data_IF_963678960129
#
_entry.id   IF_963678960129
#
_cell.length_a   1.000
_cell.length_b   1.000
_cell.length_c   1.000
_cell.angle_alpha   90.00
_cell.angle_beta   90.00
_cell.angle_gamma   90.00
#
_symmetry.space_group_name_H-M   'P 1'
#
loop_
_entity.id
_entity.type
_entity.pdbx_description
1 polymer ?
#
# COMPACT_ATOMS: atom_id res chain seq x y z
N UNK A 1 28.96 -1.76 12.69
CA UNK A 1 28.39 -0.46 12.21
C UNK A 1 28.27 -0.22 10.79
N UNK A 2 29.63 0.29 10.02
CA UNK A 2 29.77 0.90 9.47
C UNK A 2 29.68 -0.54 7.98
N UNK A 3 29.76 -2.15 8.19
CA UNK A 3 29.17 -2.79 7.57
C UNK A 3 27.82 -2.80 6.74
N UNK A 4 27.02 -2.37 8.04
CA UNK A 4 25.06 -2.80 7.69
C UNK A 4 25.13 -1.12 7.08
N UNK A 5 26.01 -0.23 7.15
CA UNK A 5 25.12 0.95 6.63
C UNK A 5 25.51 1.42 5.45
N UNK A 6 26.93 0.43 4.88
CA UNK A 6 27.67 0.35 3.41
C UNK A 6 27.14 -0.31 2.54
N UNK A 7 26.17 -1.65 3.19
CA UNK A 7 25.67 -2.56 2.54
C UNK A 7 24.30 -2.00 1.80
N UNK A 8 23.94 -0.85 3.37
CA UNK A 8 22.21 -0.81 2.69
C UNK A 8 22.56 0.66 1.83
N UNK A 9 22.77 1.44 2.06
CA UNK A 9 23.55 2.47 1.17
C UNK A 9 24.04 1.69 -0.15
N UNK A 10 24.57 0.98 -0.45
CA UNK A 10 24.79 0.27 -1.74
C UNK A 10 23.87 -0.21 -2.41
N UNK A 11 22.35 -1.05 -1.50
CA UNK A 11 21.38 -1.74 -2.28
C UNK A 11 20.53 -0.14 -2.42
N UNK A 12 20.13 0.69 -1.52
CA UNK A 12 19.99 2.06 -2.09
C UNK A 12 19.87 2.66 -3.66
N UNK A 13 21.35 2.62 -3.58
CA UNK A 13 21.72 2.91 -4.78
C UNK A 13 21.83 2.31 -6.45
N UNK A 14 22.05 0.97 -5.59
CA UNK A 14 21.47 0.01 -7.29
C UNK A 14 20.19 0.08 -7.31
N UNK A 15 19.03 0.40 -6.72
CA UNK A 15 17.83 0.32 -7.47
C UNK A 15 17.37 2.21 -7.81
N UNK A 16 17.41 2.97 -7.49
CA UNK A 16 17.59 4.84 -7.96
C UNK A 16 18.23 4.77 -8.79
N UNK A 17 19.72 3.97 -9.41
CA UNK A 17 20.61 3.82 -10.64
C UNK A 17 20.00 2.50 -11.80
N UNK A 18 19.19 1.64 -11.47
CA UNK A 18 18.63 1.02 -11.98
C UNK A 18 16.92 1.51 -12.64
N UNK A 19 17.43 2.05 -13.92
CA UNK A 19 16.24 3.20 -14.51
C UNK A 19 15.43 1.70 -14.46
N UNK A 20 15.43 0.93 -15.44
CA UNK A 20 14.18 -0.51 -15.63
C UNK A 20 13.77 -0.44 -13.80
N UNK A 21 14.28 -0.84 -13.24
CA UNK A 21 13.92 -1.63 -11.70
C UNK A 21 13.03 -0.27 -11.20
N UNK A 22 13.51 0.97 -11.25
CA UNK A 22 12.80 2.02 -11.10
C UNK A 22 11.12 2.50 -11.74
N UNK A 23 12.20 2.03 -12.74
CA UNK A 23 10.66 2.60 -13.70
C UNK A 23 9.62 1.58 -13.25
N UNK A 24 10.00 0.33 -13.33
CA UNK A 24 9.02 -0.51 -13.42
C UNK A 24 7.58 -1.21 -11.72
N UNK A 25 8.86 -0.22 -10.90
CA UNK A 25 8.06 0.11 -9.94
C UNK A 25 6.78 1.33 -9.81
N UNK A 26 6.85 2.13 -10.89
CA UNK A 26 6.12 3.32 -10.94
C UNK A 26 4.58 2.77 -12.33
N UNK A 27 4.67 0.95 -12.49
CA UNK A 27 4.09 0.80 -13.67
C UNK A 27 2.76 0.96 -12.77
N UNK A 28 1.84 0.06 -11.86
CA UNK A 28 1.55 -0.50 -10.57
C UNK A 28 0.66 0.66 -10.91
N UNK A 29 0.73 2.36 -10.13
CA UNK A 29 0.56 3.25 -9.84
C UNK A 29 0.04 4.08 -11.36
N UNK A 30 0.94 3.67 -12.02
CA UNK A 30 0.19 4.44 -13.64
C UNK A 30 -0.87 4.22 -14.30
N UNK A 31 -0.85 2.53 -14.19
CA UNK A 31 -2.30 1.46 -14.59
C UNK A 31 -3.04 2.23 -13.79
N UNK A 32 -3.41 2.40 -12.78
CA UNK A 32 -4.23 2.76 -11.83
C UNK A 32 -4.95 4.29 -12.51
N UNK A 33 -4.15 4.96 -11.94
CA UNK A 33 -4.05 6.81 -12.59
C UNK A 33 -4.71 6.18 -14.43
N UNK A 34 -4.67 5.55 -15.25
CA UNK A 34 -5.25 5.68 -16.42
C UNK A 34 -6.57 4.67 -16.26
N UNK A 35 -6.72 3.77 -15.66
CA UNK A 35 -8.12 3.47 -15.13
C UNK A 35 -8.79 4.21 -14.55
N UNK A 36 -8.68 5.28 -13.67
CA UNK A 36 -8.96 6.49 -12.73
C UNK A 36 -9.56 7.35 -14.18
N UNK A 37 -8.71 7.82 -15.16
CA UNK A 37 -8.79 8.69 -16.25
C UNK A 37 -9.89 8.14 -17.11
N UNK A 38 -10.00 6.93 -17.46
CA UNK A 38 -10.98 5.93 -18.40
C UNK A 38 -11.84 5.75 -17.89
N UNK A 39 -12.22 5.43 -17.13
CA UNK A 39 -13.97 4.62 -16.34
C UNK A 39 -13.67 4.71 -14.74
N UNK A 40 -12.83 4.65 -13.74
CA UNK A 40 -13.02 4.62 -12.41
C UNK A 40 -13.61 5.70 -11.93
N UNK A 41 -13.12 6.80 -12.54
CA UNK A 41 -13.31 8.59 -11.90
C UNK A 41 -15.14 8.43 -12.17
N UNK A 42 -15.67 7.95 -13.02
CA UNK A 42 -17.17 8.23 -13.19
C UNK A 42 -17.89 6.81 -12.33
N UNK A 43 -17.21 5.59 -12.12
CA UNK A 43 -17.62 4.42 -11.38
C UNK A 43 -17.61 4.83 -9.70
N UNK A 44 -16.46 6.09 -9.03
CA UNK A 44 -16.87 6.50 -8.17
C UNK A 44 -17.80 7.34 -7.85
N UNK A 45 -17.96 8.41 -8.51
CA UNK A 45 -18.52 9.26 -9.17
C UNK A 45 -20.05 9.10 -8.81
N UNK A 46 -20.25 7.91 -9.43
CA UNK A 46 -22.04 6.91 -9.84
C UNK A 46 -22.04 6.80 -8.44
N UNK A 47 -21.02 5.80 -7.40
CA UNK A 47 -20.97 4.98 -6.34
C UNK A 47 -21.19 5.83 -4.99
N UNK A 48 -20.34 7.03 -4.93
CA UNK A 48 -20.38 8.59 -4.30
C UNK A 48 -22.27 9.10 -4.45
N UNK A 49 -22.80 9.67 -5.10
CA UNK A 49 -23.71 10.04 -5.80
C UNK A 49 -25.14 8.93 -5.60
N UNK A 50 -24.65 7.64 -5.78
CA UNK A 50 -26.03 6.28 -5.44
C UNK A 50 -26.30 6.51 -3.90
N UNK A 51 -25.12 7.17 -2.86
CA UNK A 51 -25.08 6.75 -1.39
C UNK A 51 -25.63 7.83 -1.10
N UNK A 52 -25.86 9.13 -1.72
CA UNK A 52 -26.94 10.40 -1.20
C UNK A 52 -28.38 10.44 -1.38
N UNK A 53 -28.88 10.97 -0.09
CA UNK A 53 -30.55 11.03 -0.08
C UNK A 53 -30.77 12.05 -0.94
N UNK A 54 -31.83 11.79 -1.78
CA UNK A 54 -32.19 12.84 -2.87
C UNK A 54 -33.07 14.13 -2.38
N UNK A 55 -32.11 15.05 -2.94
CA UNK A 55 -32.71 16.43 -2.46
C UNK A 55 -31.73 17.05 -1.29
N UNK A 56 -30.73 16.49 -1.31
CA UNK A 56 -29.61 16.95 -0.09
C UNK A 56 -28.67 17.88 -1.59
N UNK A 57 -28.32 18.78 -1.39
CA UNK A 57 -27.39 20.14 -2.15
C UNK A 57 -25.87 19.56 -1.85
N UNK A 58 -24.74 18.63 -3.02
CA UNK A 58 -23.85 18.46 -3.11
C UNK A 58 -23.33 19.15 -3.54
N UNK A 59 -22.23 20.27 -3.50
CA UNK A 59 -21.22 20.87 -4.11
C UNK A 59 -20.30 19.94 -5.16
N UNK A 60 -20.43 20.37 -6.43
CA UNK A 60 -19.40 19.62 -7.53
C UNK A 60 -17.77 18.88 -6.73
N UNK A 61 -17.72 20.00 -6.26
CA UNK A 61 -16.08 20.34 -5.73
C UNK A 61 -16.03 19.23 -4.51
N UNK A 62 -17.01 18.87 -3.42
CA UNK A 62 -17.16 18.25 -2.69
C UNK A 62 -17.11 16.43 -3.19
N UNK A 63 -17.93 16.42 -4.58
CA UNK A 63 -18.07 15.31 -5.41
C UNK A 63 -16.70 14.93 -5.63
N UNK A 64 -16.23 16.10 -6.14
CA UNK A 64 -15.24 15.43 -6.60
C UNK A 64 -13.44 15.19 -5.76
N UNK A 65 -13.80 16.20 -4.41
CA UNK A 65 -12.76 15.59 -3.15
C UNK A 65 -12.82 14.08 -2.94
N UNK A 66 -14.13 14.12 -2.47
CA UNK A 66 -14.19 12.37 -2.51
C UNK A 66 -14.02 11.43 -3.51
N UNK A 67 -14.01 11.91 -4.71
CA UNK A 67 -13.74 10.94 -5.88
C UNK A 67 -12.19 10.68 -6.08
N UNK A 68 -11.26 12.24 -5.77
CA UNK A 68 -10.18 12.04 -5.88
C UNK A 68 -9.34 11.41 -4.47
N UNK A 69 -9.80 11.58 -3.25
CA UNK A 69 -9.06 10.78 -1.99
C UNK A 69 -9.20 9.35 -2.92
N UNK A 70 -10.51 8.86 -2.94
CA UNK A 70 -10.70 7.44 -3.15
C UNK A 70 -9.57 7.21 -3.92
N UNK A 71 -9.39 7.49 -5.14
CA UNK A 71 -8.04 7.33 -5.81
C UNK A 71 -6.41 7.53 -4.96
N UNK A 72 -6.36 8.71 -4.65
CA UNK A 72 -5.12 8.57 -3.76
C UNK A 72 -4.79 7.55 -2.85
N UNK A 73 -5.77 7.24 -1.89
CA UNK A 73 -5.83 6.39 -1.25
C UNK A 73 -5.25 4.87 -2.02
N UNK A 74 -6.63 4.20 -2.99
CA UNK A 74 -6.01 3.04 -3.43
C UNK A 74 -4.85 3.10 -4.09
N UNK A 75 -4.25 4.33 -4.85
CA UNK A 75 -3.20 4.33 -5.37
C UNK A 75 -1.70 4.67 -4.41
N UNK A 76 -1.85 4.93 -3.89
CA UNK A 76 -1.19 4.60 -2.04
C UNK A 76 -0.98 3.59 -1.56
N UNK A 77 -2.29 2.86 -1.11
CA UNK A 77 -1.52 1.69 -0.66
C UNK A 77 -1.49 0.47 -1.46
N UNK A 78 -1.67 0.69 -3.16
CA UNK A 78 -1.53 -0.65 -4.20
C UNK A 78 0.53 -0.25 -4.30
N UNK A 79 0.60 1.22 -4.17
CA UNK A 79 2.46 1.28 -4.28
C UNK A 79 3.25 0.85 -3.07
N UNK A 80 2.24 1.09 -2.01
CA UNK A 80 3.06 0.75 -1.17
C UNK A 80 3.61 -0.98 -1.01
N UNK A 81 3.05 -1.61 -1.36
CA UNK A 81 3.12 -3.05 -1.40
C UNK A 81 4.14 -3.42 -3.08
N UNK A 82 3.53 -2.83 -3.96
CA UNK A 82 4.14 -3.26 -5.46
C UNK A 82 5.50 -2.40 -5.51
N UNK A 83 6.04 -1.61 -4.97
CA UNK A 83 7.10 -0.23 -4.94
C UNK A 83 8.59 -1.42 -3.79
N UNK A 84 7.56 -1.88 -2.61
CA UNK A 84 8.63 -2.74 -2.06
C UNK A 84 8.57 -4.38 -2.40
N UNK A 85 8.49 -4.85 -3.41
CA UNK A 85 8.50 -5.99 -4.24
C UNK A 85 9.19 -5.28 -5.71
N UNK A 86 9.09 -4.29 -6.06
CA UNK A 86 10.01 -4.12 -6.69
C UNK A 86 11.51 -3.93 -6.26
N UNK A 87 11.34 -2.90 -4.93
CA UNK A 87 12.54 -2.63 -4.10
C UNK A 87 13.47 -3.42 -3.92
N UNK A 88 12.53 -4.87 -3.64
CA UNK A 88 13.30 -6.20 -3.09
C UNK A 88 13.76 -7.06 -4.11
N UNK A 89 13.47 -6.90 -5.17
CA UNK A 89 13.87 -7.75 -6.87
C UNK A 89 15.84 -8.12 -6.46
N UNK A 90 16.63 -6.28 -6.08
CA UNK A 90 17.62 -6.23 -6.09
C UNK A 90 18.26 -7.63 -4.84
N UNK A 91 17.56 -8.21 -4.20
CA UNK A 91 18.45 -9.15 -3.08
C UNK A 91 18.23 -10.92 -4.36
N UNK A 92 17.35 -10.74 -4.74
CA UNK A 92 17.34 -11.60 -5.87
C UNK A 92 18.36 -11.85 -6.87
N UNK A 93 17.88 -10.78 -7.21
CA UNK A 93 19.29 -10.31 -8.77
C UNK A 93 20.64 -10.56 -8.19
N UNK A 94 21.01 -10.23 -6.94
CA UNK A 94 22.34 -10.11 -6.15
C UNK A 94 22.63 -11.81 -6.11
N UNK A 95 21.83 -12.88 -5.95
CA UNK A 95 21.77 -14.50 -6.10
C UNK A 95 21.96 -14.83 -7.59
N UNK A 96 20.73 -14.44 -8.06
CA UNK A 96 21.20 -14.80 -9.71
C UNK A 96 22.57 -14.28 -10.59
N UNK A 97 23.22 -13.06 -10.23
CA UNK A 97 24.42 -12.74 -11.04
C UNK A 97 25.62 -13.32 -10.06
N UNK A 98 25.27 -14.07 -8.90
CA UNK A 98 26.51 -14.09 -7.96
C UNK A 98 26.75 -13.67 -7.09
N UNK A 99 26.92 -12.14 -7.17
CA UNK A 99 27.08 -11.27 -6.54
C UNK A 99 26.89 -11.58 -4.77
N UNK A 100 26.20 -12.16 -4.50
CA UNK A 100 25.41 -12.63 -2.79
C UNK A 100 26.39 -13.57 -2.79
N UNK A 101 27.12 -14.59 -3.29
CA UNK A 101 28.16 -15.38 -3.31
C UNK A 101 29.37 -14.72 -3.34
N UNK A 102 29.78 -13.60 -3.63
CA UNK A 102 31.02 -12.58 -3.32
C UNK A 102 31.10 -11.82 -1.79
N UNK A 103 29.76 -11.07 -1.45
CA UNK A 103 29.37 -10.75 -0.69
C UNK A 103 29.07 -11.84 0.30
N UNK A 104 29.39 -13.02 0.66
CA UNK A 104 29.03 -13.66 2.06
C UNK A 104 30.88 -14.87 2.18
N UNK A 105 31.56 -14.73 0.84
CA UNK A 105 32.96 -14.57 0.83
C UNK A 105 33.70 -13.60 2.14
N UNK A 106 33.26 -12.20 2.51
CA UNK A 106 33.28 -11.70 2.99
C UNK A 106 33.28 -11.84 4.16
N UNK A 107 34.14 -10.75 5.52
CA UNK A 107 34.03 -11.32 7.01
C UNK A 107 32.61 -10.43 7.22
N UNK A 108 31.60 -10.26 6.43
CA UNK A 108 30.05 -9.73 6.37
C UNK A 108 29.29 -11.02 7.43
N UNK A 109 28.76 -10.84 8.45
CA UNK A 109 27.41 -11.52 8.93
C UNK A 109 26.31 -12.07 8.46
N UNK A 110 25.62 -13.45 7.77
CA UNK A 110 24.68 -13.13 6.97
C UNK A 110 23.79 -13.01 7.31
N UNK A 111 23.22 -12.42 8.69
CA UNK A 111 22.38 -11.31 9.22
C UNK A 111 22.57 -9.87 8.99
N UNK A 112 23.54 -9.79 8.96
CA UNK A 112 24.12 -8.29 8.13
C UNK A 112 23.59 -8.09 7.42
N UNK A 113 23.76 -8.80 6.14
CA UNK A 113 23.54 -9.03 4.95
C UNK A 113 21.85 -8.70 4.87
N UNK A 114 21.50 -9.62 5.65
CA UNK A 114 19.42 -10.09 5.51
C UNK A 114 19.50 -8.75 6.11
N UNK A 115 19.56 -8.30 7.12
CA UNK A 115 18.92 -6.45 7.38
C UNK A 115 19.53 -5.57 6.78
N UNK A 116 20.55 -5.61 6.05
CA UNK A 116 20.65 -4.80 4.68
C UNK A 116 19.67 -4.38 3.68
N UNK A 117 19.49 -5.72 2.93
CA UNK A 117 18.56 -5.68 2.04
C UNK A 117 17.44 -5.32 2.52
N UNK A 118 16.70 -5.85 3.93
CA UNK A 118 15.30 -5.06 4.56
C UNK A 118 15.20 -4.06 4.82
N UNK A 119 16.43 -3.43 5.13
CA UNK A 119 16.32 -2.00 5.47
C UNK A 119 15.97 -1.15 4.34
N UNK A 120 17.14 -1.22 3.37
CA UNK A 120 17.71 -0.78 1.81
C UNK A 120 15.92 -0.57 1.12
N UNK A 121 15.38 -1.95 0.98
CA UNK A 121 14.15 -2.12 0.58
C UNK A 121 13.00 -1.03 1.41
N UNK A 122 13.16 -0.93 3.11
CA UNK A 122 12.49 -0.33 3.42
C UNK A 122 12.44 1.06 2.98
N UNK A 123 13.86 1.45 3.00
CA UNK A 123 14.01 3.20 2.69
C UNK A 123 13.65 3.37 1.64
N UNK A 124 13.89 2.72 0.64
CA UNK A 124 13.70 3.06 -0.97
C UNK A 124 12.58 2.94 -0.93
N UNK A 125 11.13 1.61 -0.35
CA UNK A 125 10.14 2.43 -0.74
C UNK A 125 9.51 3.28 -0.34
N UNK A 126 9.80 3.93 1.28
CA UNK A 126 9.51 5.06 1.86
C UNK A 126 9.49 6.23 1.28
N UNK A 127 10.92 6.41 0.45
CA UNK A 127 11.33 7.62 -0.31
C UNK A 127 10.33 7.87 -1.30
N UNK A 128 10.06 6.70 -2.42
CA UNK A 128 8.99 6.59 -3.00
C UNK A 128 8.08 6.83 -2.45
N UNK A 129 7.03 6.41 -1.76
CA UNK A 129 5.75 6.49 -1.74
C UNK A 129 5.24 7.69 -0.59
N UNK A 130 6.16 8.08 -0.02
CA UNK A 130 6.50 9.69 0.28
C UNK A 130 6.38 10.66 -0.61
N UNK A 131 7.22 10.56 -1.61
CA UNK A 131 7.30 11.39 -3.01
C UNK A 131 5.68 11.35 -3.85
N UNK A 132 5.27 10.44 -3.50
CA UNK A 132 4.06 10.00 -4.45
C UNK A 132 2.57 10.59 -3.61
N UNK A 133 3.33 10.66 -2.01
CA UNK A 133 1.91 11.11 -1.22
C UNK A 133 2.00 12.58 -1.46
N UNK A 134 3.31 13.18 -1.85
CA UNK A 134 3.24 14.36 -2.02
C UNK A 134 2.36 14.93 -3.33
N UNK A 135 2.76 13.98 -4.15
CA UNK A 135 2.36 14.16 -5.52
C UNK A 135 0.58 14.58 -5.13
N UNK A 136 -0.01 13.44 -4.39
CA UNK A 136 -1.43 13.00 -4.69
C UNK A 136 -1.71 14.08 -3.57
N UNK A 137 -1.27 14.61 -2.74
CA UNK A 137 -1.85 16.10 -1.61
C UNK A 137 -1.99 17.21 -2.22
N UNK A 138 -0.99 17.39 -3.91
CA UNK A 138 -0.70 18.54 -4.69
C UNK A 138 -2.01 18.44 -5.71
N UNK A 139 -2.57 17.30 -6.29
CA UNK A 139 -3.32 16.75 -6.99
C UNK A 139 -4.73 17.28 -5.78
N UNK A 140 -5.07 16.68 -4.74
CA UNK A 140 -6.36 16.90 -4.21
C UNK A 140 -6.28 18.18 -3.36
N UNK A 141 -5.15 19.18 -3.57
CA UNK A 141 -5.33 20.62 -3.65
C UNK A 141 -5.62 21.19 -4.69
N UNK A 142 -5.90 21.17 -6.04
CA UNK A 142 -6.45 21.36 -7.15
C UNK A 142 -7.98 21.19 -7.05
N UNK A 143 -8.21 19.91 -6.97
CA UNK A 143 -9.44 19.68 -6.94
C UNK A 143 -10.34 19.81 -5.76
N UNK A 144 -9.89 20.05 -4.79
CA UNK A 144 -10.86 20.39 -3.26
C UNK A 144 -10.08 19.83 -1.81
N UNK A 145 -9.69 20.69 -1.13
CA UNK A 145 -8.94 20.77 -0.30
C UNK A 145 -9.77 20.70 0.96
N UNK A 146 -9.70 19.56 1.55
CA UNK A 146 -11.12 19.31 2.60
C UNK A 146 -9.81 18.23 3.70
N UNK A 147 -8.87 18.09 3.98
CA UNK A 147 -7.82 17.70 4.93
C UNK A 147 -7.20 18.35 6.03
N UNK A 148 -7.14 17.80 7.11
CA UNK A 148 -6.50 18.79 8.17
C UNK A 148 -5.08 17.94 8.43
N UNK A 149 -4.20 18.94 9.22
CA UNK A 149 -2.77 18.43 9.40
C UNK A 149 -2.78 17.28 10.35
N UNK A 150 -4.22 16.89 11.01
CA UNK A 150 -4.03 15.29 11.93
C UNK A 150 -4.51 13.89 10.58
N UNK A 151 -5.06 14.67 9.75
CA UNK A 151 -5.66 13.16 8.43
C UNK A 151 -3.93 13.72 7.62
N UNK A 152 -3.23 14.09 7.21
CA UNK A 152 -2.04 13.80 6.86
C UNK A 152 -1.13 13.24 7.67
N UNK A 153 -1.09 13.72 8.73
CA UNK A 153 -0.32 12.21 9.78
C UNK A 153 -0.78 11.43 10.03
N UNK A 154 -1.70 11.20 10.12
CA UNK A 154 -2.38 9.66 10.08
C UNK A 154 -2.01 8.81 8.94
N UNK A 155 -2.24 9.27 7.80
CA UNK A 155 -2.06 8.76 6.09
C UNK A 155 -0.70 8.83 6.28
N UNK A 156 0.02 9.19 6.57
CA UNK A 156 1.69 9.45 6.59
C UNK A 156 1.98 7.88 7.42
N UNK A 157 1.48 7.96 8.79
CA UNK A 157 1.75 6.74 9.64
C UNK A 157 1.30 5.38 8.63
N UNK A 158 -0.17 5.58 7.99
CA UNK A 158 -0.67 4.06 7.08
C UNK A 158 -0.05 3.79 6.45
N UNK A 159 0.63 4.71 5.53
CA UNK A 159 1.59 4.31 4.56
C UNK A 159 2.94 4.13 5.17
N UNK A 160 3.47 4.65 6.22
CA UNK A 160 4.87 3.48 7.28
C UNK A 160 4.43 2.06 7.25
N UNK A 161 3.38 1.92 7.87
CA UNK A 161 2.70 0.72 8.44
C UNK A 161 2.73 -0.64 7.01
N UNK A 162 1.80 0.67 5.95
CA UNK A 162 1.70 -0.73 4.50
C UNK A 162 3.33 -0.95 3.90
N UNK A 163 4.20 0.33 3.80
CA UNK A 163 5.44 -0.10 3.50
C UNK A 163 6.27 -1.06 4.34
N UNK A 164 5.80 -1.29 5.53
CA UNK A 164 6.63 -2.02 6.39
C UNK A 164 5.86 -3.41 6.27
N UNK A 165 4.69 -3.58 5.91
CA UNK A 165 4.06 -4.76 5.83
C UNK A 165 4.63 -5.34 4.12
N UNK A 166 4.28 -4.34 3.35
CA UNK A 166 4.92 -5.08 1.98
C UNK A 166 6.48 -5.39 2.03
N UNK A 167 7.16 -4.59 2.60
CA UNK A 167 8.47 -5.25 2.74
C UNK A 167 8.67 -6.64 3.01
N UNK A 168 8.09 -6.53 4.38
CA UNK A 168 8.29 -7.76 5.08
C UNK A 168 7.56 -8.58 4.71
N UNK A 169 6.62 -9.03 3.59
CA UNK A 169 6.19 -9.91 3.19
C UNK A 169 6.97 -10.39 1.52
N UNK A 170 7.38 -9.24 1.11
CA UNK A 170 8.41 -9.30 -0.20
C UNK A 170 9.48 -10.16 -0.07
N UNK A 171 10.44 -9.53 1.03
CA UNK A 171 11.31 -10.29 1.76
C UNK A 171 11.65 -11.73 1.80
N UNK A 172 10.25 -12.39 2.87
CA UNK A 172 10.10 -13.56 3.30
C UNK A 172 9.49 -14.31 1.30
N UNK A 173 9.09 -13.80 0.38
CA UNK A 173 8.51 -14.27 -0.69
C UNK A 173 9.91 -14.34 -1.30
N UNK A 174 10.64 -13.11 -1.74
CA UNK A 174 12.71 -13.11 -2.27
C UNK A 174 13.13 -14.13 -1.72
N UNK A 175 13.24 -14.58 -0.68
CA UNK A 175 13.66 -15.72 0.30
C UNK A 175 13.83 -16.56 -0.73
N UNK A 176 12.58 -17.29 -1.08
CA UNK A 176 12.33 -18.81 -1.65
C UNK A 176 12.54 -18.75 -3.09
N UNK A 177 12.97 -17.43 -4.11
CA UNK A 177 13.25 -17.39 -5.19
C UNK A 177 14.60 -16.83 -5.89
N UNK A 178 15.02 -18.44 -6.75
CA UNK A 178 16.10 -18.38 -7.17
C UNK A 178 16.51 -17.74 -8.60
N UNK A 179 15.87 -17.64 -8.99
CA UNK A 179 16.02 -17.60 -11.25
C UNK A 179 15.26 -16.17 -11.33
N UNK A 180 15.16 -15.64 -12.34
CA UNK A 180 15.42 -14.57 -13.01
C UNK A 180 13.51 -14.56 -13.13
N UNK A 181 13.19 -15.89 -13.98
CA UNK A 181 11.71 -15.98 -14.46
C UNK A 181 10.95 -15.84 -13.46
N UNK A 182 11.11 -16.78 -12.14
CA UNK A 182 10.21 -16.25 -10.66
C UNK A 182 10.19 -14.94 -9.81
N UNK A 183 11.17 -14.00 -10.34
CA UNK A 183 11.08 -13.04 -10.05
C UNK A 183 10.36 -12.21 -10.80
N UNK A 184 10.09 -12.66 -12.14
CA UNK A 184 9.44 -11.91 -12.74
C UNK A 184 8.07 -12.26 -12.88
N UNK A 185 7.55 -13.74 -12.46
CA UNK A 185 6.20 -13.96 -12.43
C UNK A 185 5.77 -13.76 -11.44
N UNK A 186 6.56 -13.70 -9.96
CA UNK A 186 5.99 -12.66 -8.89
C UNK A 186 6.00 -11.65 -8.77
N UNK A 187 6.19 -11.00 -9.78
CA UNK A 187 6.54 -9.27 -9.66
C UNK A 187 5.08 -9.32 -10.60
N UNK A 188 4.74 -9.77 -11.56
CA UNK A 188 3.81 -9.64 -12.39
C UNK A 188 2.41 -10.09 -11.95
N UNK A 189 2.11 -10.87 -10.77
CA UNK A 189 1.02 -11.54 -10.09
C UNK A 189 1.12 -10.46 -8.54
N UNK A 190 1.74 -9.84 -8.47
CA UNK A 190 1.53 -8.72 -7.35
C UNK A 190 1.18 -7.72 -7.86
N UNK A 191 2.18 -7.17 -9.20
CA UNK A 191 1.59 -5.60 -9.77
C UNK A 191 0.26 -5.79 -9.95
N UNK A 192 -0.28 -7.05 -10.83
CA UNK A 192 -1.83 -7.11 -11.49
C UNK A 192 -2.77 -7.45 -10.06
N UNK A 193 -2.34 -8.27 -9.40
CA UNK A 193 -3.66 -8.81 -8.53
C UNK A 193 -3.67 -8.38 -7.18
N UNK A 194 -2.66 -7.77 -6.57
CA UNK A 194 -2.85 -7.11 -5.09
C UNK A 194 -3.90 -5.82 -5.20
N UNK A 195 -3.81 -5.19 -6.07
CA UNK A 195 -4.80 -4.09 -6.23
C UNK A 195 -6.30 -4.55 -6.25
N UNK A 196 -6.83 -5.69 -6.41
CA UNK A 196 -8.26 -6.69 -6.44
C UNK A 196 -7.92 -7.05 -4.92
N UNK A 197 -6.48 -7.65 -4.25
CA UNK A 197 -7.06 -8.30 -2.91
C UNK A 197 -7.04 -7.07 -1.84
N UNK A 198 -6.71 -6.20 -2.07
CA UNK A 198 -6.68 -5.10 -0.55
C UNK A 198 -7.55 -4.28 -1.35
N UNK A 199 -8.72 -4.20 -2.07
CA UNK A 199 -9.76 -3.35 -2.42
C UNK A 199 -9.30 -1.90 -2.81
N UNK A 200 -8.39 -1.67 -3.66
CA UNK A 200 -7.59 -0.76 -3.89
C UNK A 200 -8.20 -0.58 -5.97
N UNK A 201 -8.32 -1.34 -6.81
CA UNK A 201 -9.21 -1.68 -8.11
C UNK A 201 -10.41 -1.33 -7.86
N UNK A 202 -11.06 -2.10 -6.83
CA UNK A 202 -12.24 -2.75 -6.41
C UNK A 202 -13.12 -3.11 -5.16
N UNK A 203 -13.41 -2.15 -5.28
CA UNK A 203 -14.17 -2.20 -3.52
C UNK A 203 -14.71 -3.50 -2.82
N UNK A 204 -14.31 -4.04 -1.95
CA UNK A 204 -14.41 -5.49 -1.06
C UNK A 204 -16.02 -6.13 -1.27
N UNK A 205 -16.36 -4.59 -0.96
CA UNK A 205 -17.90 -4.60 -0.70
C UNK A 205 -18.94 -5.33 -1.93
N UNK A 206 -17.98 -5.20 -3.15
CA UNK A 206 -18.69 -6.26 -4.30
C UNK A 206 -18.71 -7.02 -5.15
N UNK A 207 -17.55 -7.85 -4.23
CA UNK A 207 -17.10 -9.16 -4.12
C UNK A 207 -18.05 -9.97 -3.43
N UNK A 208 -18.45 -11.06 -4.15
CA UNK A 208 -19.49 -12.07 -3.15
C UNK A 208 -19.05 -12.61 -1.97
N UNK A 209 -20.19 -12.78 -0.94
CA UNK A 209 -20.03 -13.00 0.60
C UNK A 209 -18.90 -13.93 0.66
N UNK A 210 -18.40 -14.70 -0.03
CA UNK A 210 -17.46 -15.85 0.04
C UNK A 210 -16.02 -15.32 0.05
N UNK A 211 -15.68 -14.41 -1.02
CA UNK A 211 -14.35 -13.84 -1.02
C UNK A 211 -14.14 -12.34 -0.12
N UNK A 212 -15.51 -11.63 0.16
CA UNK A 212 -15.29 -10.63 0.95
C UNK A 212 -14.91 -11.39 2.27
N UNK A 213 -15.05 -12.24 2.81
CA UNK A 213 -14.60 -13.34 3.90
C UNK A 213 -13.11 -13.39 3.87
N UNK A 214 -12.84 -13.89 2.96
CA UNK A 214 -11.52 -14.60 2.42
C UNK A 214 -10.62 -13.14 2.60
N UNK A 215 -11.19 -12.04 1.88
CA UNK A 215 -10.13 -11.03 1.67
C UNK A 215 -10.23 -10.15 3.16
N UNK A 216 -11.07 -10.41 3.96
CA UNK A 216 -11.17 -10.19 5.73
C UNK A 216 -9.93 -10.43 6.56
N UNK A 217 -9.43 -11.77 6.41
CA UNK A 217 -8.23 -12.08 6.67
C UNK A 217 -6.81 -11.49 6.13
N UNK A 218 -6.94 -10.35 4.90
CA UNK A 218 -5.71 -10.07 4.59
C UNK A 218 -5.37 -8.50 5.53
N UNK A 219 -3.97 -8.35 6.13
CA UNK A 219 -3.96 -7.38 6.17
C UNK A 219 -3.34 -6.21 5.48
N UNK A 220 -3.36 -6.23 3.94
CA UNK A 220 -3.34 -4.80 3.40
C UNK A 220 -5.01 -4.78 2.94
N UNK A 221 -5.61 -5.39 3.09
CA UNK A 221 -7.12 -4.39 3.26
C UNK A 221 -7.76 -3.63 4.29
N UNK A 222 -6.77 -4.09 5.88
CA UNK A 222 -7.23 -2.68 6.79
C UNK A 222 -6.35 -1.68 6.65
N UNK A 223 -5.23 -2.01 5.87
CA UNK A 223 -4.14 -0.76 5.46
C UNK A 223 -4.81 -0.21 4.84
N UNK A 224 -5.28 -0.44 3.50
CA UNK A 224 -6.22 0.02 2.57
C UNK A 224 -7.64 0.80 3.13
N UNK A 225 -7.94 0.13 3.63
CA UNK A 225 -9.05 1.05 4.57
C UNK A 225 -8.75 2.06 5.20
N UNK A 226 -7.64 1.76 6.72
CA UNK A 226 -7.38 3.34 6.90
C UNK A 226 -6.82 4.33 6.44
N UNK A 227 -5.79 4.18 5.36
CA UNK A 227 -5.55 5.02 4.49
C UNK A 227 -6.62 5.72 3.53
N UNK A 228 -7.73 4.99 3.28
CA UNK A 228 -9.23 5.52 2.62
C UNK A 228 -9.84 6.20 3.59
N UNK A 229 -10.16 5.82 4.93
CA UNK A 229 -10.56 6.92 5.54
C UNK A 229 -9.93 8.16 6.23
N UNK A 230 -8.61 8.26 5.93
CA UNK A 230 -7.88 9.32 6.48
C UNK A 230 -7.65 10.43 5.40
N UNK A 231 -8.10 9.83 4.34
CA UNK A 231 -7.84 10.64 2.76
C UNK A 231 -9.29 10.98 2.96
N UNK A 232 -10.23 10.78 3.25
CA UNK A 232 -11.65 10.76 3.25
C UNK A 232 -11.96 11.37 4.32
N UNK A 233 -11.62 11.57 5.59
CA UNK A 233 -11.93 12.44 6.72
C UNK A 233 -12.01 13.50 6.76
N UNK A 234 -11.81 14.60 5.65
CA UNK A 234 -12.46 15.93 5.44
C UNK A 234 -13.80 15.97 4.79
N UNK A 235 -13.97 15.03 4.05
CA UNK A 235 -14.86 15.03 2.89
C UNK A 235 -16.29 14.67 4.22
N UNK A 236 -16.00 13.86 4.84
CA UNK A 236 -17.07 13.35 5.97
C UNK A 236 -17.69 14.32 6.52
N UNK A 237 -16.63 14.86 7.50
CA UNK A 237 -16.45 16.07 8.61
C UNK A 237 -17.41 17.65 7.20
N UNK A 238 -16.75 17.60 5.98
CA UNK A 238 -18.13 18.45 5.67
C UNK A 238 -19.31 17.86 5.53
N UNK A 239 -19.37 16.61 4.98
CA UNK A 239 -21.27 16.15 5.42
C UNK A 239 -21.31 16.10 6.51
N UNK A 240 -21.29 15.58 7.42
CA UNK A 240 -21.61 16.04 8.66
C UNK A 240 -21.95 17.57 8.93
N UNK A 241 -20.48 18.42 8.87
CA UNK A 241 -21.50 20.09 8.86
C UNK A 241 -22.71 20.33 8.05
N UNK A 242 -22.66 19.83 6.75
CA UNK A 242 -23.70 19.98 5.83
C UNK A 242 -25.28 19.47 6.62
N UNK A 243 -24.87 18.77 7.93
CA UNK A 243 -26.16 17.67 8.47
C UNK A 243 -26.34 17.43 7.63
N UNK A 244 -26.15 16.21 6.78
CA UNK A 244 -26.31 15.04 6.40
C UNK A 244 -26.79 13.88 7.80
N UNK A 245 -27.51 12.77 6.63
CA UNK A 245 -27.92 12.03 7.93
C UNK A 245 -26.98 10.89 8.19
N UNK A 246 -26.34 10.53 9.36
CA UNK A 246 -25.55 9.82 9.79
C UNK A 246 -25.51 8.37 8.76
N UNK A 247 -26.55 8.00 8.72
CA UNK A 247 -26.75 6.81 8.37
C UNK A 247 -26.60 6.96 6.09
N UNK A 248 -26.58 7.80 6.03
CA UNK A 248 -25.97 8.30 4.83
C UNK A 248 -24.69 8.14 4.29
N UNK A 249 -23.96 9.29 5.63
CA UNK A 249 -22.60 9.07 5.53
C UNK A 249 -22.22 7.77 6.04
N UNK A 250 -22.56 7.07 6.57
CA UNK A 250 -22.33 5.65 6.84
C UNK A 250 -22.63 4.65 5.70
N UNK A 251 -23.33 4.77 5.18
CA UNK A 251 -23.51 3.98 3.84
C UNK A 251 -22.69 4.69 2.90
N UNK A 252 -22.45 5.69 3.02
CA UNK A 252 -21.17 5.96 1.80
C UNK A 252 -19.81 5.53 2.48
N UNK A 253 -19.56 5.18 3.43
CA UNK A 253 -18.61 4.88 4.02
C UNK A 253 -18.39 3.31 3.30
N UNK A 254 -19.59 2.69 3.38
CA UNK A 254 -19.49 0.94 3.33
C UNK A 254 -19.28 0.81 2.02
N UNK A 255 -19.79 1.48 1.26
CA UNK A 255 -19.84 1.85 -0.39
C UNK A 255 -18.11 1.79 -1.06
N UNK A 256 -17.59 3.05 -0.18
CA UNK A 256 -15.96 2.84 -0.28
C UNK A 256 -14.93 2.13 0.52
N UNK A 257 -15.58 1.00 1.35
CA UNK A 257 -14.57 0.09 1.99
C UNK A 257 -13.56 0.71 3.44
N UNK A 258 -14.22 2.31 3.56
CA UNK A 258 -13.91 2.52 5.14
C UNK A 258 -14.59 1.81 6.31
N UNK A 259 -15.80 1.37 6.04
CA UNK A 259 -15.97 0.62 7.26
C UNK A 259 -15.31 -1.54 6.73
N UNK A 260 -15.10 -2.21 7.10
CA UNK A 260 -14.85 -3.45 7.09
C UNK A 260 -15.34 -4.29 8.02
N UNK A 261 -16.13 -5.41 7.40
CA UNK A 261 -16.77 -6.11 7.92
C UNK A 261 -15.65 -7.09 8.26
N UNK A 262 -15.62 -7.96 9.48
CA UNK A 262 -15.58 -9.26 9.70
C UNK A 262 -16.40 -10.40 10.28
N UNK A 263 -16.88 -10.97 9.73
CA UNK A 263 -18.23 -11.96 9.90
C UNK A 263 -19.13 -10.98 10.13
N UNK A 264 -19.73 -10.28 9.46
CA UNK A 264 -20.87 -8.86 9.78
C UNK A 264 -20.72 -8.20 11.06
N UNK A 265 -19.76 -8.13 11.68
CA UNK A 265 -18.91 -7.47 12.69
C UNK A 265 -17.97 -6.42 12.43
N UNK A 266 -18.94 -5.04 12.27
CA UNK A 266 -17.95 -3.68 11.55
C UNK A 266 -16.90 -3.81 12.72
N UNK A 267 -15.17 -3.52 11.79
CA UNK A 267 -14.02 -3.72 12.54
C UNK A 267 -13.36 -1.99 13.06
N UNK A 268 -13.38 -1.85 14.13
CA UNK A 268 -13.48 -0.65 14.21
C UNK A 268 -11.57 -0.24 13.82
N UNK A 269 -11.57 1.15 13.35
CA UNK A 269 -10.23 1.68 12.73
C UNK A 269 -8.81 1.12 14.21
N UNK A 270 -8.89 1.57 15.78
CA UNK A 270 -7.80 1.33 16.28
C UNK A 270 -7.73 -0.48 16.19
N UNK A 271 -8.71 -1.23 16.02
CA UNK A 271 -8.28 -2.65 15.83
C UNK A 271 -7.81 -3.05 14.76
N UNK A 272 -8.45 -2.17 13.49
CA UNK A 272 -7.13 -2.10 12.03
C UNK A 272 -5.90 -2.04 12.06
N UNK A 273 -5.56 -0.95 12.88
CA UNK A 273 -3.91 -0.49 13.40
C UNK A 273 -3.47 -1.98 14.56
N UNK A 274 -3.93 -2.54 15.21
CA UNK A 274 -3.33 -3.30 16.22
C UNK A 274 -3.21 -4.67 15.06
N UNK A 275 -4.11 -5.20 14.20
CA UNK A 275 -4.05 -6.26 13.40
C UNK A 275 -3.20 -6.25 12.44
N UNK A 276 -3.20 -4.78 11.87
CA UNK A 276 -1.49 -4.83 11.09
C UNK A 276 -0.23 -4.70 11.73
N UNK A 277 -0.23 -4.40 12.90
CA UNK A 277 0.66 -4.21 13.62
C UNK A 277 1.62 -5.44 14.13
N UNK A 278 0.50 -5.95 14.22
CA UNK A 278 0.75 -7.30 14.68
C UNK A 278 0.86 -8.35 13.60
N UNK A 279 0.32 -8.41 12.22
CA UNK A 279 0.99 -8.83 11.08
C UNK A 279 2.42 -8.70 10.48
N UNK A 280 2.55 -7.30 10.43
CA UNK A 280 4.02 -6.73 10.52
C UNK A 280 4.77 -7.45 11.60
N UNK A 281 4.63 -7.35 12.59
CA UNK A 281 5.58 -7.96 13.35
C UNK A 281 5.56 -9.27 13.59
N UNK A 282 4.73 -10.34 12.95
CA UNK A 282 4.48 -11.35 12.79
C UNK A 282 5.68 -11.77 11.24
N UNK A 283 5.17 -11.17 10.43
CA UNK A 283 5.99 -11.40 8.90
C UNK A 283 7.84 -10.98 9.41
N UNK A 284 7.95 -9.80 10.14
CA UNK A 284 9.03 -9.44 10.35
C UNK A 284 10.28 -10.60 11.46
N UNK A 285 9.30 -11.38 12.30
CA UNK A 285 10.21 -11.75 12.93
C UNK A 285 10.17 -13.71 12.18
N UNK A 286 9.20 -14.02 11.11
CA UNK A 286 9.13 -14.92 10.17
C UNK A 286 10.68 -14.96 9.38
N UNK A 287 10.62 -13.33 9.00
CA UNK A 287 12.00 -13.06 8.08
C UNK A 287 13.21 -13.05 8.88
N UNK A 288 13.36 -12.89 9.97
CA UNK A 288 14.50 -13.13 10.58
C UNK A 288 14.76 -14.45 11.53
N UNK A 289 14.06 -15.51 11.61
CA UNK A 289 14.50 -16.73 11.53
C UNK A 289 14.23 -17.88 10.52
N UNK A 290 13.39 -17.18 9.22
CA UNK A 290 14.12 -17.49 7.82
C UNK A 290 15.56 -17.27 7.56
N UNK A 291 15.91 -16.12 7.88
CA UNK A 291 17.25 -15.44 7.30
C UNK A 291 18.48 -16.09 8.36
N UNK A 292 17.97 -16.66 9.54
CA UNK A 292 18.89 -17.16 10.70
C UNK A 292 19.25 -18.66 10.59
N UNK A 293 18.26 -19.03 10.02
CA UNK A 293 18.44 -21.18 9.57
C UNK A 293 18.81 -20.95 8.31
N UNK A 294 19.05 -20.13 7.42
CA UNK A 294 19.46 -20.31 5.83
C UNK A 294 20.93 -20.72 5.84
N UNK A 295 21.10 -21.92 5.93
CA UNK A 295 23.02 -22.27 6.00
C UNK A 295 22.90 -22.42 4.35
N UNK A 296 24.18 -21.53 4.06
CA UNK A 296 24.14 -20.32 2.87
C UNK A 296 24.21 -21.73 1.63
#
# INVERSE_FOLDING_TARGET
MTEFCNLTARNCKLFFKDKGVFFTSLITPLILLVLYATFLAKVYKNSFIAGIPQGLPISEKLINAAVGGQLVSSLLAVSCVTVAFCCNMISVQDKVSGARRDLTVSPVKKSTLAISYYTATLISTLIVCLLASVICLVYLGKIGWYLNAKDIALAALDIVLLVLFGTALSSIINCFLKTQGQISAVGTIVSSGYGFICGAYMPISQFGSGLQKALSFLPGTYGTSLLRNHALAGVFREMESLSFPTQAIDAIKDSVDCNIYFFDKSVPQSTMYIYLAVCVAALVAIYALISAKKKG
#
